data_IF_391933592319
#
_entry.id   IF_391933592319
#
_cell.length_a   1.000
_cell.length_b   1.000
_cell.length_c   1.000
_cell.angle_alpha   90.00
_cell.angle_beta   90.00
_cell.angle_gamma   90.00
#
_symmetry.space_group_name_H-M   'P 1'
#
loop_
_entity.id
_entity.type
_entity.pdbx_description
1 polymer ?
#
# COMPACT_ATOMS: atom_id res chain seq x y z
N UNK A 1 7.39 11.81 14.65
CA UNK A 1 6.26 12.80 15.04
C UNK A 1 5.16 12.02 15.58
N UNK A 2 5.10 12.16 16.83
CA UNK A 2 4.36 11.31 18.06
C UNK A 2 2.61 11.44 17.57
N UNK A 3 2.06 12.21 16.49
CA UNK A 3 0.61 12.18 16.40
C UNK A 3 0.73 10.89 15.26
N UNK A 4 1.87 10.48 14.74
CA UNK A 4 1.09 9.48 13.94
C UNK A 4 2.13 8.31 14.09
N UNK A 5 1.41 7.32 13.49
CA UNK A 5 2.44 5.65 13.72
C UNK A 5 3.12 5.62 12.39
N UNK A 6 4.23 4.90 12.77
CA UNK A 6 5.32 4.48 11.49
C UNK A 6 5.03 3.65 11.17
N UNK A 7 4.58 2.67 9.92
CA UNK A 7 3.84 1.18 9.68
C UNK A 7 5.17 0.51 9.49
N UNK A 8 6.31 0.95 9.02
CA UNK A 8 7.88 0.39 9.38
C UNK A 8 8.03 -0.27 11.03
N UNK A 9 7.25 0.28 12.08
CA UNK A 9 7.86 -0.29 13.18
C UNK A 9 6.54 -1.30 13.83
N UNK A 10 7.54 -2.02 14.21
CA UNK A 10 6.83 -3.84 14.43
C UNK A 10 6.31 -3.38 15.59
N UNK A 11 6.38 -2.70 16.66
CA UNK A 11 5.35 -2.69 18.21
C UNK A 11 3.91 -1.89 17.58
N UNK A 12 4.31 -1.36 16.39
CA UNK A 12 2.93 -0.74 15.86
C UNK A 12 2.00 -2.13 15.95
N UNK A 13 2.74 -2.95 14.44
CA UNK A 13 1.87 -4.23 14.17
C UNK A 13 1.16 -4.71 15.48
N UNK A 14 2.26 -5.43 16.15
CA UNK A 14 1.85 -5.80 17.76
C UNK A 14 0.27 -4.90 18.06
N UNK A 15 0.78 -3.65 18.48
CA UNK A 15 -0.86 -2.95 18.80
C UNK A 15 -2.11 -3.43 18.50
N UNK A 16 -1.62 -3.17 17.23
CA UNK A 16 -2.74 -3.22 16.11
C UNK A 16 -3.89 -4.66 16.38
N UNK A 17 -2.73 -5.71 16.39
CA UNK A 17 -3.36 -7.13 16.49
C UNK A 17 -3.86 -7.24 17.56
N UNK A 18 -3.90 -6.77 18.96
CA UNK A 18 -4.08 -6.67 20.36
C UNK A 18 -5.63 -5.67 20.03
N UNK A 19 -5.62 -4.83 19.28
CA UNK A 19 -7.41 -3.80 19.21
C UNK A 19 -8.08 -4.58 18.36
N UNK A 20 -7.51 -4.93 17.17
CA UNK A 20 -8.57 -5.50 16.32
C UNK A 20 -8.23 -6.96 16.36
N UNK A 21 -9.25 -7.77 16.87
CA UNK A 21 -8.75 -9.33 17.09
C UNK A 21 -8.52 -9.79 16.03
N UNK A 22 -10.51 -9.78 15.37
CA UNK A 22 -10.72 -10.34 14.24
C UNK A 22 -11.36 -8.95 12.91
N UNK A 23 -9.88 -9.37 12.22
CA UNK A 23 -10.19 -8.30 10.58
C UNK A 23 -10.86 -8.93 9.27
N UNK A 24 -11.93 -7.74 9.05
CA UNK A 24 -12.14 -8.01 7.68
C UNK A 24 -11.61 -8.15 6.81
N UNK A 25 -10.60 -7.03 6.78
CA UNK A 25 -9.32 -6.62 6.07
C UNK A 25 -7.83 -6.08 6.31
N UNK A 26 -7.37 -6.16 5.41
CA UNK A 26 -5.48 -6.37 6.29
C UNK A 26 -5.32 -5.24 5.38
N UNK A 27 -4.38 -4.05 5.86
CA UNK A 27 -2.88 -3.59 5.09
C UNK A 27 -1.59 -4.24 5.06
N UNK A 28 -1.15 -4.65 4.02
CA UNK A 28 0.28 -5.50 3.96
C UNK A 28 1.12 -4.62 4.12
N UNK A 29 2.15 -4.08 4.25
CA UNK A 29 2.68 -3.24 4.11
C UNK A 29 4.25 -4.06 4.36
N UNK A 30 5.06 -4.00 3.30
CA UNK A 30 6.26 -5.03 2.88
C UNK A 30 7.16 -4.11 2.13
N UNK A 31 8.64 -4.60 3.14
CA UNK A 31 10.04 -4.13 2.08
C UNK A 31 10.55 -4.82 2.38
N UNK A 32 11.68 -4.66 1.00
CA UNK A 32 12.72 -5.33 1.16
C UNK A 32 13.72 -6.05 1.97
N UNK A 33 13.80 -7.52 1.78
CA UNK A 33 14.60 -7.96 2.97
C UNK A 33 16.39 -7.86 3.19
N UNK A 34 16.81 -7.73 3.94
CA UNK A 34 18.56 -7.87 4.31
C UNK A 34 19.14 -8.10 3.22
N UNK A 35 18.79 -9.05 2.22
CA UNK A 35 19.32 -9.23 1.34
C UNK A 35 18.83 -8.82 -0.34
N UNK A 36 17.88 -7.24 -0.05
CA UNK A 36 17.33 -6.34 -0.73
C UNK A 36 16.81 -7.43 -1.76
N UNK A 37 15.66 -7.93 -1.21
CA UNK A 37 14.77 -8.80 -2.31
C UNK A 37 13.65 -8.50 -1.55
N UNK A 38 12.24 -8.78 -2.21
CA UNK A 38 11.34 -8.46 -2.37
C UNK A 38 10.13 -9.32 -2.36
N UNK A 39 9.62 -10.08 -0.92
CA UNK A 39 8.76 -11.23 -0.61
C UNK A 39 7.55 -11.15 -0.80
N UNK A 40 6.63 -11.53 -2.07
CA UNK A 40 5.32 -11.26 -2.72
C UNK A 40 4.65 -12.70 -2.75
N UNK A 41 4.99 -13.22 -2.00
CA UNK A 41 4.35 -14.43 -1.89
C UNK A 41 3.13 -14.29 -1.22
N UNK A 42 1.92 -15.13 -1.30
CA UNK A 42 0.18 -14.99 -1.08
C UNK A 42 -0.11 -13.38 -1.59
N UNK A 43 0.34 -12.91 -1.60
CA UNK A 43 0.19 -11.12 -1.84
C UNK A 43 -1.15 -11.19 -2.85
N UNK A 44 -0.78 -12.24 -4.34
CA UNK A 44 -1.50 -12.32 -5.34
C UNK A 44 -3.45 -12.74 -4.56
N UNK A 45 -3.51 -13.78 -3.77
CA UNK A 45 -4.91 -14.17 -2.78
C UNK A 45 -4.78 -12.69 -2.25
N UNK A 46 -4.63 -12.36 -1.36
CA UNK A 46 -4.26 -10.89 -0.17
C UNK A 46 -4.98 -10.15 -1.05
N UNK A 47 -4.95 -9.55 -2.23
CA UNK A 47 -5.40 -8.63 -3.19
C UNK A 47 -6.64 -9.10 -3.71
N UNK A 48 -6.85 -10.62 -3.61
CA UNK A 48 -8.47 -10.99 -4.49
C UNK A 48 -8.81 -10.65 -3.35
N UNK A 49 -8.98 -11.38 -2.08
CA UNK A 49 -9.69 -10.88 -0.86
C UNK A 49 -9.92 -9.73 -0.60
N UNK A 50 -9.60 -8.61 -1.56
CA UNK A 50 -9.96 -7.15 -1.37
C UNK A 50 -8.90 -6.50 0.04
N UNK A 51 -7.39 -7.25 0.29
CA UNK A 51 -6.82 -6.48 0.90
C UNK A 51 -5.81 -5.71 0.12
N UNK A 52 -5.36 -4.44 0.87
CA UNK A 52 -4.45 -3.51 0.41
C UNK A 52 -2.57 -4.03 0.86
N UNK A 53 -1.95 -3.92 -0.09
CA UNK A 53 -0.56 -3.96 -0.06
C UNK A 53 -0.17 -2.65 -0.07
N UNK A 54 0.92 -1.92 0.41
CA UNK A 54 1.86 -1.21 0.49
C UNK A 54 3.39 -1.46 0.54
N UNK A 55 3.79 -0.88 -0.64
CA UNK A 55 5.34 -1.44 -0.80
C UNK A 55 6.50 -0.32 -0.69
N UNK A 56 7.09 -0.60 0.53
CA UNK A 56 8.09 0.92 1.05
C UNK A 56 9.71 0.49 -0.09
N UNK A 57 9.89 0.56 -0.85
CA UNK A 57 11.53 0.94 -1.66
C UNK A 57 12.46 1.85 -0.87
N UNK A 58 11.87 2.25 0.12
CA UNK A 58 12.57 3.82 0.04
C UNK A 58 14.23 3.62 0.71
N UNK A 59 14.09 1.88 1.81
CA UNK A 59 15.82 0.99 1.77
C UNK A 59 16.52 0.99 0.41
N UNK A 60 16.16 0.98 -0.85
CA UNK A 60 17.12 0.65 -1.63
C UNK A 60 17.12 2.65 -2.29
N UNK A 61 16.98 3.37 -1.74
CA UNK A 61 17.03 4.51 -2.91
C UNK A 61 18.63 4.64 -2.90
N UNK A 62 19.51 4.15 -2.28
CA UNK A 62 21.19 3.86 -3.05
C UNK A 62 21.12 2.82 -4.29
N UNK A 63 20.36 2.00 -3.95
CA UNK A 63 20.69 0.76 -5.31
C UNK A 63 19.54 0.92 -6.50
N UNK A 64 19.31 1.80 -7.38
CA UNK A 64 18.81 1.97 -8.15
C UNK A 64 18.59 0.15 -9.66
N UNK A 65 19.60 0.11 -9.15
CA UNK A 65 19.33 -1.56 -10.14
C UNK A 65 17.92 -2.27 -9.15
N UNK A 66 18.47 -2.51 -7.85
CA UNK A 66 17.62 -3.23 -6.91
C UNK A 66 16.17 -2.97 -6.99
N UNK A 67 15.86 -1.65 -7.04
CA UNK A 67 15.24 -1.26 -6.61
C UNK A 67 13.85 -1.28 -7.70
N UNK A 68 15.00 -1.21 -9.58
CA UNK A 68 14.38 -1.47 -10.38
C UNK A 68 13.43 -2.80 -10.59
N UNK A 69 14.51 -3.61 -10.19
CA UNK A 69 14.14 -5.18 -10.24
C UNK A 69 12.16 -5.09 -8.98
N UNK A 70 12.50 -4.77 -8.14
CA UNK A 70 11.66 -4.63 -6.75
C UNK A 70 10.17 -4.09 -7.48
N UNK A 71 10.52 -3.02 -8.34
CA UNK A 71 9.14 -2.41 -9.04
C UNK A 71 8.86 -3.34 -10.31
N UNK A 72 9.42 -4.04 -11.10
CA UNK A 72 9.02 -4.72 -11.88
C UNK A 72 8.21 -5.92 -11.55
N UNK A 73 8.35 -6.32 -10.57
CA UNK A 73 8.15 -7.70 -9.31
C UNK A 73 6.94 -6.90 -8.83
N UNK A 74 6.92 -6.18 -8.56
CA UNK A 74 5.49 -5.13 -8.37
C UNK A 74 4.51 -4.81 -9.47
N UNK A 75 4.77 -4.38 -10.55
CA UNK A 75 4.12 -4.65 -11.81
C UNK A 75 3.86 -5.88 -12.24
N UNK A 76 4.56 -7.22 -12.04
CA UNK A 76 3.97 -8.51 -12.49
C UNK A 76 2.83 -9.06 -12.06
N UNK A 77 2.92 -8.47 -10.05
CA UNK A 77 1.78 -9.02 -9.78
C UNK A 77 0.65 -8.19 -9.84
N UNK A 78 0.33 -6.85 -10.20
CA UNK A 78 0.09 -5.85 -10.45
C UNK A 78 -0.80 -6.60 -11.71
N UNK A 79 0.11 -7.29 -13.02
CA UNK A 79 -0.89 -7.78 -13.85
C UNK A 79 -1.33 -8.91 -13.72
N UNK A 80 -0.54 -9.56 -13.30
CA UNK A 80 -0.99 -10.83 -13.10
C UNK A 80 -2.85 -10.53 -12.10
N UNK A 81 -3.37 -9.65 -11.44
CA UNK A 81 -4.20 -9.67 -10.59
C UNK A 81 -5.38 -8.86 -11.42
N UNK A 82 -4.80 -8.03 -12.17
CA UNK A 82 -5.31 -7.10 -13.09
C UNK A 82 -5.80 -5.94 -12.50
N UNK A 83 -5.20 -5.41 -10.91
CA UNK A 83 -5.42 -4.27 -10.13
C UNK A 83 -4.01 -3.22 -10.55
N UNK A 84 -4.40 -2.29 -10.47
CA UNK A 84 -3.32 -1.05 -11.00
C UNK A 84 -2.51 -0.85 -9.74
N UNK A 85 -0.76 -0.12 -10.02
CA UNK A 85 -0.54 0.17 -9.22
C UNK A 85 -0.33 1.76 -8.79
N UNK A 86 -0.64 2.18 -8.01
CA UNK A 86 0.07 3.41 -7.64
C UNK A 86 0.96 4.32 -6.74
N UNK A 87 1.59 5.18 -6.95
CA UNK A 87 2.95 6.09 -6.44
C UNK A 87 2.66 7.08 -5.47
N UNK A 88 2.57 6.41 -4.11
CA UNK A 88 2.22 7.23 -3.47
C UNK A 88 3.04 8.68 -3.04
N UNK A 89 4.46 8.58 -3.54
CA UNK A 89 5.53 9.61 -3.37
C UNK A 89 5.86 9.76 -4.84
N UNK A 90 6.76 11.23 -5.04
CA UNK A 90 7.24 11.64 -5.77
C UNK A 90 8.49 10.51 -6.95
N UNK A 91 9.07 9.81 -5.51
CA UNK A 91 10.07 9.03 -6.09
C UNK A 91 9.69 8.01 -6.46
N UNK A 92 8.53 7.29 -6.65
CA UNK A 92 8.07 6.02 -6.81
C UNK A 92 8.70 5.21 -5.91
N UNK A 93 8.76 5.64 -4.69
CA UNK A 93 9.73 4.51 -3.88
C UNK A 93 8.62 3.90 -2.93
N UNK A 94 7.32 4.11 -2.87
CA UNK A 94 6.44 3.92 -2.10
C UNK A 94 5.16 3.70 -2.96
N UNK A 95 4.80 2.22 -3.11
CA UNK A 95 3.68 1.94 -3.69
C UNK A 95 2.37 1.27 -3.48
N UNK A 96 1.26 1.14 -3.65
CA UNK A 96 0.58 0.85 -3.31
C UNK A 96 -0.80 0.33 -4.64
N UNK A 97 -1.08 -1.17 -3.99
CA UNK A 97 -1.87 -2.06 -4.97
C UNK A 97 -3.13 -2.30 -4.10
N UNK A 98 -4.49 -1.43 -4.28
CA UNK A 98 -6.02 -1.43 -3.61
C UNK A 98 -6.38 -2.95 -3.65
N UNK A 99 -6.55 -3.78 -3.28
CA UNK A 99 -7.39 -4.99 -3.32
C UNK A 99 -8.78 -5.09 -4.31
N UNK A 100 -8.99 -5.93 -4.34
CA UNK A 100 -10.26 -6.26 -5.37
C UNK A 100 -11.52 -6.14 -4.47
N UNK A 101 -12.38 -4.94 -5.30
CA UNK A 101 -13.69 -4.13 -4.55
C UNK A 101 -13.21 -2.86 -3.99
N UNK A 102 -11.92 -2.72 -4.33
CA UNK A 102 -11.76 -1.27 -3.42
C UNK A 102 -11.50 -0.46 -4.20
N UNK A 103 -12.52 0.80 -4.41
CA UNK A 103 -12.11 2.06 -5.09
C UNK A 103 -10.94 2.92 -4.29
N UNK A 104 -9.90 3.29 -5.85
CA UNK A 104 -8.99 4.16 -4.91
C UNK A 104 -9.37 5.71 -5.63
N UNK A 105 -10.29 6.83 -4.79
CA UNK A 105 -10.53 8.04 -5.31
C UNK A 105 -9.08 8.40 -5.78
N UNK A 106 -8.95 8.88 -6.41
CA UNK A 106 -7.88 10.04 -7.28
C UNK A 106 -8.17 11.70 -6.95
N UNK A 107 -8.98 11.72 -6.79
CA UNK A 107 -9.75 13.35 -6.74
C UNK A 107 -9.22 13.88 -5.88
N UNK A 108 -8.95 15.01 -5.87
CA UNK A 108 -8.52 15.87 -5.28
C UNK A 108 -9.84 16.69 -4.31
N UNK A 109 -9.55 16.51 -3.06
CA UNK A 109 -10.97 16.84 -2.23
C UNK A 109 -10.66 18.29 -1.41
N UNK A 110 -10.90 19.04 -1.84
CA UNK A 110 -11.28 20.35 -0.63
C UNK A 110 -11.81 19.75 0.64
N UNK A 111 -11.34 20.40 1.86
CA UNK A 111 -11.91 19.20 2.85
C UNK A 111 -13.23 20.08 3.14
N UNK A 112 -14.42 19.15 3.87
CA UNK A 112 -15.57 19.34 4.07
C UNK A 112 -16.18 19.75 2.81
N UNK A 113 -16.61 20.93 2.33
CA UNK A 113 -17.42 21.92 1.96
C UNK A 113 -17.68 21.05 0.38
N UNK A 114 -16.85 20.72 -0.37
CA UNK A 114 -17.22 20.53 -2.06
C UNK A 114 -17.27 19.30 -2.07
N UNK A 115 -17.47 17.96 -0.91
CA UNK A 115 -18.01 16.64 -0.81
C UNK A 115 -19.57 16.97 -0.83
N UNK A 116 -19.81 17.79 0.52
CA UNK A 116 -21.04 18.28 0.15
C UNK A 116 -22.34 18.97 -0.59
N UNK A 117 -21.37 19.92 -0.99
CA UNK A 117 -21.68 20.10 -2.08
C UNK A 117 -22.38 18.97 -3.40
N UNK A 118 -21.78 18.34 -3.58
CA UNK A 118 -21.91 17.19 -5.03
C UNK A 118 -22.83 16.43 -4.57
N UNK A 119 -23.14 16.41 -2.95
CA UNK A 119 -23.90 15.27 -3.04
C UNK A 119 -25.27 15.99 -2.78
N UNK A 120 -25.70 17.61 -2.20
CA UNK A 120 -26.35 17.91 -2.25
C UNK A 120 -27.07 18.34 -3.62
N UNK A 121 -26.35 18.17 -4.83
CA UNK A 121 -26.57 18.18 -6.06
C UNK A 121 -27.17 17.63 -6.52
N UNK A 122 -27.55 16.08 -6.49
CA UNK A 122 -27.93 14.83 -6.49
C UNK A 122 -28.99 14.81 -5.68
#
# INVERSE_FOLDING_TARGET
NDSFHDLGKEIWAERTHKLIGEAERFVHYIKPDDLHRLNLDGMGHNLAQGNLVIVDLGSLTHMPSQQEVCRRRIQTLAQQTGLPVFALNEADTLLMIAGRNMRVDTEKHKLGVAQWSQLSDD
#
